data_IF_056284974106
#
_entry.id   IF_056284974106
#
_cell.length_a   1.000
_cell.length_b   1.000
_cell.length_c   1.000
_cell.angle_alpha   90.00
_cell.angle_beta   90.00
_cell.angle_gamma   90.00
#
_symmetry.space_group_name_H-M   'P 1'
#
loop_
_entity.id
_entity.type
_entity.pdbx_description
1 polymer ?
#
# COMPACT_ATOMS: atom_id res chain seq x y z
N UNK A 1 59.16 21.85 -36.08
CA UNK A 1 58.62 20.16 -35.34
C UNK A 1 59.26 20.83 -34.03
N UNK A 2 58.25 19.97 -33.22
CA UNK A 2 57.93 20.05 -31.67
C UNK A 2 57.11 21.81 -30.98
N UNK A 3 55.76 21.34 -30.79
CA UNK A 3 55.07 20.99 -29.83
C UNK A 3 55.40 22.61 -28.45
N UNK A 4 54.29 23.19 -28.61
CA UNK A 4 54.28 23.53 -27.04
C UNK A 4 52.44 22.98 -26.67
N UNK A 5 53.01 22.64 -25.55
CA UNK A 5 51.68 21.66 -24.58
C UNK A 5 50.98 23.02 -24.23
N UNK A 6 49.90 23.31 -24.77
CA UNK A 6 48.83 23.90 -24.02
C UNK A 6 48.13 22.95 -22.88
N UNK A 7 48.16 23.44 -22.23
CA UNK A 7 47.35 22.26 -20.65
C UNK A 7 45.66 23.04 -21.01
N UNK A 8 44.68 21.95 -21.19
CA UNK A 8 43.31 22.47 -20.86
C UNK A 8 42.84 21.83 -19.77
N UNK A 9 42.41 22.39 -18.72
CA UNK A 9 41.95 21.68 -17.41
C UNK A 9 40.70 21.79 -17.92
N UNK A 10 39.83 20.62 -17.73
CA UNK A 10 38.72 19.84 -18.23
C UNK A 10 38.43 19.72 -16.54
N UNK A 11 37.88 20.65 -15.97
CA UNK A 11 36.59 20.47 -15.15
C UNK A 11 35.80 19.43 -15.27
N UNK A 12 36.00 18.54 -14.93
CA UNK A 12 34.79 17.27 -15.01
C UNK A 12 33.47 17.21 -13.61
N UNK A 13 32.40 18.31 -13.71
CA UNK A 13 31.80 18.18 -12.72
C UNK A 13 31.39 16.89 -12.61
N UNK A 14 31.08 16.45 -11.20
CA UNK A 14 30.74 15.17 -10.96
C UNK A 14 29.29 15.72 -10.35
N UNK A 15 28.56 14.99 -11.06
CA UNK A 15 26.87 15.40 -10.19
C UNK A 15 27.42 13.64 -9.73
N UNK A 16 27.61 13.96 -8.50
CA UNK A 16 27.39 13.17 -7.18
C UNK A 16 25.30 12.71 -7.20
N UNK A 17 25.03 12.01 -8.12
CA UNK A 17 23.42 11.56 -8.18
C UNK A 17 23.97 10.60 -6.32
N UNK A 18 23.38 11.24 -5.73
CA UNK A 18 22.85 10.45 -4.67
C UNK A 18 21.70 9.72 -4.61
N UNK A 19 21.85 8.32 -4.70
CA UNK A 19 21.08 7.72 -4.77
C UNK A 19 20.46 8.20 -3.54
N UNK A 20 18.81 8.46 -3.50
CA UNK A 20 18.24 8.22 -2.43
C UNK A 20 18.03 6.79 -2.01
N UNK A 21 18.19 6.55 -1.18
CA UNK A 21 18.26 4.96 -0.45
C UNK A 21 16.37 4.74 0.33
N UNK A 22 15.86 3.75 -0.64
CA UNK A 22 14.53 3.60 -0.11
C UNK A 22 14.10 3.52 1.61
N UNK A 23 12.64 4.36 1.57
CA UNK A 23 12.87 3.94 3.03
C UNK A 23 11.79 2.70 3.71
N UNK A 24 13.19 2.14 4.64
CA UNK A 24 12.77 0.68 4.78
C UNK A 24 11.48 1.13 5.76
N UNK A 25 10.55 0.21 5.48
CA UNK A 25 9.13 0.20 6.30
C UNK A 25 9.21 -1.48 6.99
N UNK A 26 9.60 -1.37 7.94
CA UNK A 26 9.51 -2.61 8.79
C UNK A 26 7.85 -3.57 8.77
N UNK A 27 7.31 -4.52 8.66
CA UNK A 27 6.70 -4.85 8.37
C UNK A 27 6.63 -6.53 8.68
N UNK A 28 5.55 -6.77 10.35
CA UNK A 28 5.46 -7.75 10.68
C UNK A 28 4.03 -8.58 10.04
N UNK A 29 4.08 -9.83 10.14
CA UNK A 29 2.97 -10.20 9.87
C UNK A 29 2.41 -11.43 10.71
N UNK A 30 1.52 -11.50 10.97
CA UNK A 30 0.83 -12.70 11.65
C UNK A 30 -0.52 -13.29 11.08
N UNK A 31 -0.75 -14.75 10.93
CA UNK A 31 -1.60 -15.54 10.15
C UNK A 31 -2.25 -16.30 10.88
N UNK A 32 -3.61 -17.12 10.91
CA UNK A 32 -4.11 -18.18 11.89
C UNK A 32 -3.59 -19.59 10.98
N UNK A 33 -4.35 -20.28 11.31
CA UNK A 33 -4.27 -21.51 11.29
C UNK A 33 -4.72 -21.90 9.92
N UNK A 34 -6.17 -21.76 10.08
CA UNK A 34 -7.11 -21.77 8.28
C UNK A 34 -6.08 -21.23 7.23
N UNK A 35 -5.75 -20.25 7.50
CA UNK A 35 -5.34 -19.44 6.41
C UNK A 35 -3.65 -20.22 5.80
N UNK A 36 -2.97 -20.52 7.11
CA UNK A 36 -1.89 -21.77 6.52
C UNK A 36 -2.24 -22.44 5.69
N UNK A 37 -3.09 -23.47 5.98
CA UNK A 37 -3.69 -24.76 5.49
C UNK A 37 -3.67 -24.25 4.26
N UNK A 38 -4.85 -23.42 3.88
CA UNK A 38 -5.66 -23.10 2.85
C UNK A 38 -4.53 -22.69 1.60
N UNK A 39 -2.99 -21.99 2.08
CA UNK A 39 -2.08 -22.04 0.93
C UNK A 39 -1.37 -22.83 1.10
N UNK A 40 -1.20 -24.13 1.80
CA UNK A 40 -0.58 -25.58 2.45
C UNK A 40 1.07 -24.63 2.21
N UNK A 41 1.72 -23.58 2.07
CA UNK A 41 2.93 -22.68 2.63
C UNK A 41 2.86 -21.63 2.99
N UNK A 42 2.53 -21.19 3.91
CA UNK A 42 1.98 -19.60 4.12
C UNK A 42 3.60 -18.65 4.24
N UNK A 43 4.98 -19.49 4.43
CA UNK A 43 6.04 -18.74 4.33
C UNK A 43 6.12 -18.38 2.60
N UNK A 44 5.77 -19.40 1.90
CA UNK A 44 6.19 -18.93 0.49
C UNK A 44 4.98 -17.90 -0.18
N UNK A 45 3.74 -17.85 0.92
CA UNK A 45 2.51 -17.10 0.62
C UNK A 45 3.09 -15.65 0.72
N UNK A 46 3.87 -15.47 2.04
CA UNK A 46 4.04 -13.99 2.68
C UNK A 46 5.32 -13.68 1.66
N UNK A 47 6.10 -14.17 1.51
CA UNK A 47 7.60 -14.33 0.94
C UNK A 47 6.63 -13.60 -0.55
N UNK A 48 5.64 -13.83 -1.30
CA UNK A 48 5.38 -13.58 -2.49
C UNK A 48 4.53 -11.98 -2.29
N UNK A 49 3.89 -12.05 -1.11
CA UNK A 49 3.12 -10.83 -0.78
C UNK A 49 4.32 -9.48 -0.39
N UNK A 50 5.38 -9.53 -0.25
CA UNK A 50 6.44 -9.09 0.22
C UNK A 50 6.80 -8.57 -1.06
N UNK A 51 7.18 -9.43 -1.79
CA UNK A 51 7.82 -9.30 -2.83
C UNK A 51 7.10 -8.61 -3.97
N UNK A 52 5.63 -9.25 -3.77
CA UNK A 52 4.86 -7.78 -4.86
C UNK A 52 4.58 -6.99 -4.56
N UNK A 53 4.59 -6.39 -3.18
CA UNK A 53 4.77 -5.02 -2.50
C UNK A 53 5.57 -4.24 -2.99
N UNK A 54 7.01 -4.82 -2.36
CA UNK A 54 7.95 -3.90 -3.32
C UNK A 54 7.99 -3.58 -4.84
N UNK A 55 7.56 -4.65 -5.47
CA UNK A 55 7.63 -4.35 -6.80
C UNK A 55 6.81 -3.74 -7.17
N UNK A 56 5.52 -3.57 -6.47
CA UNK A 56 4.60 -2.29 -6.89
C UNK A 56 4.89 -0.97 -6.23
N UNK A 57 5.80 -0.94 -5.30
CA UNK A 57 6.54 0.33 -5.01
C UNK A 57 7.18 1.00 -6.04
N UNK A 58 7.95 0.12 -6.40
CA UNK A 58 9.12 -0.05 -7.04
C UNK A 58 8.81 1.01 -8.41
N UNK A 59 7.80 -0.30 -9.20
CA UNK A 59 7.33 0.24 -10.65
C UNK A 59 6.59 1.45 -10.45
N UNK A 60 6.08 1.81 -9.21
CA UNK A 60 5.33 3.35 -9.35
C UNK A 60 6.36 4.35 -9.15
N UNK A 61 7.51 4.37 -9.08
CA UNK A 61 8.94 4.92 -8.04
C UNK A 61 8.15 5.54 -6.95
N UNK A 62 7.63 4.88 -6.10
CA UNK A 62 7.77 5.02 -5.03
C UNK A 62 8.92 4.51 -4.28
N UNK A 63 9.45 5.25 -3.41
CA UNK A 63 10.52 5.15 -2.61
C UNK A 63 10.76 4.13 -1.22
N UNK A 64 10.02 3.16 -1.55
CA UNK A 64 9.39 2.36 -0.08
C UNK A 64 9.96 0.94 -0.44
N UNK A 65 10.94 0.11 0.49
CA UNK A 65 10.90 -0.84 0.60
C UNK A 65 10.39 -1.57 2.02
N UNK A 66 9.43 -2.35 1.94
CA UNK A 66 9.40 -3.29 2.61
C UNK A 66 10.12 -4.28 3.27
N UNK A 67 10.37 -4.18 4.68
CA UNK A 67 11.17 -5.28 5.25
C UNK A 67 10.31 -5.89 5.91
N UNK A 68 10.36 -7.61 6.00
CA UNK A 68 9.67 -8.42 7.22
C UNK A 68 10.61 -8.37 8.56
N UNK A 69 10.41 -8.16 9.52
CA UNK A 69 10.86 -8.12 10.82
C UNK A 69 10.43 -9.85 11.47
N UNK A 70 9.16 -9.65 11.14
CA UNK A 70 9.13 -11.34 11.87
C UNK A 70 7.36 -11.86 11.78
N UNK A 71 7.23 -13.32 11.58
CA UNK A 71 5.93 -13.46 11.49
C UNK A 71 5.57 -14.63 12.40
N UNK A 72 4.03 -14.58 12.71
CA UNK A 72 3.19 -14.90 13.81
C UNK A 72 2.36 -15.76 13.28
N UNK A 73 1.76 -17.40 13.70
CA UNK A 73 0.84 -18.03 13.95
C UNK A 73 0.24 -17.64 14.69
N UNK A 74 -0.59 -16.53 14.82
CA UNK A 74 -1.27 -15.80 16.23
C UNK A 74 -3.09 -16.31 16.67
N UNK A 75 -3.35 -17.46 15.86
CA UNK A 75 -4.68 -18.00 16.27
C UNK A 75 -5.23 -19.47 15.31
N UNK A 76 -5.66 -20.34 15.95
CA UNK A 76 -6.50 -21.48 15.59
C UNK A 76 -7.46 -21.44 15.00
N UNK A 77 -8.48 -20.20 15.60
CA UNK A 77 -9.74 -19.52 14.84
C UNK A 77 -9.26 -18.95 13.60
N UNK A 78 -10.54 -18.98 13.05
CA UNK A 78 -11.00 -19.03 11.31
C UNK A 78 -11.40 -17.81 11.27
N UNK A 79 -10.04 -16.88 11.80
CA UNK A 79 -10.68 -14.95 11.70
C UNK A 79 -10.93 -14.86 10.25
N UNK A 80 -11.76 -13.83 10.13
CA UNK A 80 -11.82 -13.60 8.78
C UNK A 80 -12.00 -12.17 8.64
N UNK A 81 -11.58 -11.78 7.19
CA UNK A 81 -11.32 -9.94 6.94
C UNK A 81 -12.81 -9.51 6.92
N UNK A 82 -12.94 -8.95 8.80
CA UNK A 82 -14.20 -7.69 8.98
C UNK A 82 -13.55 -7.08 9.86
N UNK A 83 -14.46 -6.14 9.93
CA UNK A 83 -13.74 -4.88 11.45
C UNK A 83 -14.00 -5.54 12.43
N UNK A 84 -14.57 -6.41 12.97
CA UNK A 84 -14.30 -7.22 14.64
C UNK A 84 -12.36 -7.82 14.69
N UNK A 85 -12.03 -7.93 13.46
CA UNK A 85 -11.19 -8.74 13.35
C UNK A 85 -9.64 -7.87 13.08
N UNK A 86 -10.43 -6.65 12.69
CA UNK A 86 -9.09 -5.55 12.47
C UNK A 86 -9.09 -5.15 13.90
N UNK A 87 -10.30 -4.67 14.35
CA UNK A 87 -10.22 -4.27 15.95
C UNK A 87 -9.91 -5.15 17.11
N UNK A 88 -10.03 -6.54 16.62
CA UNK A 88 -9.36 -7.32 17.49
C UNK A 88 -7.81 -7.24 17.42
N UNK A 89 -7.16 -7.19 16.00
CA UNK A 89 -5.79 -7.40 16.61
C UNK A 89 -4.92 -5.90 16.82
N UNK A 90 -5.77 -4.62 16.80
CA UNK A 90 -5.20 -3.40 16.46
C UNK A 90 -5.19 -3.66 18.05
N UNK A 91 -6.20 -3.86 18.80
CA UNK A 91 -6.37 -3.44 20.46
C UNK A 91 -5.95 -4.28 21.57
N UNK A 92 -5.63 -5.66 20.54
CA UNK A 92 -4.88 -6.84 21.50
C UNK A 92 -3.41 -6.55 22.10
N UNK A 93 -3.45 -6.59 23.71
CA UNK A 93 -2.28 -6.19 24.53
C UNK A 93 -0.97 -6.97 23.87
N UNK A 94 -0.62 -8.72 23.34
CA UNK A 94 -0.06 -9.12 22.71
C UNK A 94 0.49 -8.88 21.55
N UNK A 95 -0.45 -8.43 20.66
CA UNK A 95 -0.11 -8.35 19.38
C UNK A 95 0.60 -6.65 19.42
N UNK A 96 0.24 -5.52 20.38
CA UNK A 96 0.64 -4.61 20.15
C UNK A 96 2.42 -4.53 21.32
N UNK A 97 2.38 -5.44 22.12
CA UNK A 97 3.59 -5.78 22.64
C UNK A 97 4.35 -6.41 21.54
N UNK A 98 4.13 -7.47 20.64
CA UNK A 98 4.75 -7.89 19.80
C UNK A 98 5.47 -7.21 18.73
N UNK A 99 4.29 -6.15 18.39
CA UNK A 99 4.74 -5.17 17.35
C UNK A 99 6.01 -4.16 17.74
N UNK A 100 5.68 -3.80 18.77
CA UNK A 100 6.91 -2.67 19.99
C UNK A 100 8.08 -4.31 19.82
N UNK A 101 7.95 -5.19 20.39
CA UNK A 101 9.53 -6.04 20.15
C UNK A 101 10.32 -6.09 19.16
N UNK A 102 9.51 -6.47 17.81
CA UNK A 102 9.88 -6.60 16.83
C UNK A 102 10.13 -4.92 15.72
N UNK A 103 9.71 -4.10 16.74
CA UNK A 103 10.13 -2.97 15.86
C UNK A 103 9.57 -2.83 14.47
N UNK A 104 8.16 -3.44 14.36
CA UNK A 104 7.43 -3.03 13.22
C UNK A 104 6.58 -1.88 12.91
N UNK A 105 6.83 -1.26 11.96
CA UNK A 105 6.07 0.29 11.78
C UNK A 105 4.68 -0.39 11.06
N UNK A 106 4.34 -1.57 10.89
CA UNK A 106 3.40 -2.12 9.95
C UNK A 106 2.90 -3.23 10.45
N UNK A 107 1.34 -3.68 10.89
CA UNK A 107 1.11 -5.06 11.14
C UNK A 107 0.36 -5.58 10.52
N UNK A 108 0.10 -6.38 9.62
CA UNK A 108 -0.71 -7.39 8.78
C UNK A 108 -1.29 -8.37 9.60
N UNK A 109 -2.33 -9.16 9.54
CA UNK A 109 -3.05 -9.91 9.55
C UNK A 109 -3.65 -10.80 8.33
N UNK A 110 -3.19 -11.78 8.57
CA UNK A 110 -3.39 -13.21 7.12
C UNK A 110 -4.66 -13.79 7.78
N UNK A 111 -5.98 -13.36 6.99
CA UNK A 111 -7.03 -14.49 7.79
C UNK A 111 -7.44 -15.07 6.34
N UNK A 112 -8.77 -15.34 5.86
CA UNK A 112 -9.85 -15.74 4.67
C UNK A 112 -10.32 -14.79 4.88
N UNK A 113 -10.79 -14.55 3.40
CA UNK A 113 -11.87 -13.57 2.97
C UNK A 113 -12.98 -13.88 3.93
N UNK A 114 -13.78 -12.91 3.50
CA UNK A 114 -15.21 -12.95 4.53
C UNK A 114 -16.33 -12.89 3.22
N UNK A 115 -17.23 -13.85 3.34
CA UNK A 115 -18.52 -13.99 2.58
C UNK A 115 -20.03 -13.50 3.07
N UNK A 116 -20.64 -12.45 2.91
CA UNK A 116 -21.47 -11.91 3.20
C UNK A 116 -22.64 -11.74 2.24
N UNK A 117 -23.80 -12.46 2.77
CA UNK A 117 -24.89 -12.52 1.61
C UNK A 117 -26.05 -11.86 2.21
N UNK A 118 -25.59 -10.55 0.87
CA UNK A 118 -27.90 -9.35 1.05
C UNK A 118 -28.23 -9.20 0.56
N UNK A 119 -29.59 -9.33 0.39
CA UNK A 119 -30.93 -9.72 -0.32
C UNK A 119 -30.58 -10.47 -1.65
N UNK A 120 -29.81 -11.82 -1.14
CA UNK A 120 -29.28 -13.24 -2.17
C UNK A 120 -28.02 -12.63 -2.81
N UNK A 121 -27.38 -11.89 -3.23
CA UNK A 121 -26.05 -11.64 -4.00
C UNK A 121 -25.16 -11.77 -2.44
N UNK A 122 -23.61 -12.34 -2.94
CA UNK A 122 -22.66 -12.75 -2.28
C UNK A 122 -21.56 -11.44 -2.45
N UNK A 123 -21.29 -11.77 -1.26
CA UNK A 123 -20.24 -10.15 -1.35
C UNK A 123 -18.77 -11.12 -0.23
N UNK A 124 -17.82 -10.41 -1.22
CA UNK A 124 -16.64 -10.82 -1.07
C UNK A 124 -15.67 -9.69 -0.09
N UNK A 125 -15.36 -9.43 0.89
CA UNK A 125 -14.63 -8.59 1.69
C UNK A 125 -12.80 -9.29 1.85
N UNK A 126 -12.20 -9.16 0.41
CA UNK A 126 -10.80 -9.02 0.62
C UNK A 126 -9.65 -8.42 1.52
N UNK A 127 -9.66 -6.87 1.97
CA UNK A 127 -8.97 -6.74 2.50
C UNK A 127 -9.82 -5.45 3.87
N UNK A 128 -9.17 -5.32 4.91
CA UNK A 128 -9.71 -4.21 5.61
C UNK A 128 -8.74 -4.02 6.19
N UNK A 129 -8.33 -2.29 6.68
CA UNK A 129 -7.59 -1.86 7.36
C UNK A 129 -7.89 -0.08 8.07
N UNK A 130 -7.41 0.10 8.68
CA UNK A 130 -7.24 1.67 8.99
C UNK A 130 -6.60 2.59 8.09
N UNK A 131 -7.62 3.53 7.62
CA UNK A 131 -6.95 4.48 7.09
C UNK A 131 -5.86 5.48 8.00
N UNK A 132 -4.89 5.66 7.70
CA UNK A 132 -3.85 6.87 7.83
C UNK A 132 -4.19 8.15 8.04
N UNK A 133 -4.78 8.92 9.12
CA UNK A 133 -5.23 10.27 8.83
C UNK A 133 -4.34 11.32 9.76
N UNK A 134 -4.03 12.45 8.71
CA UNK A 134 -3.24 13.68 8.89
C UNK A 134 -3.73 14.94 8.36
N UNK A 135 -2.83 16.11 8.39
CA UNK A 135 -3.33 17.36 8.02
C UNK A 135 -2.31 18.39 7.51
N UNK A 136 -2.18 19.31 7.13
CA UNK A 136 -0.59 19.87 6.42
C UNK A 136 0.31 18.74 5.71
N UNK A 137 0.34 17.89 5.59
CA UNK A 137 0.86 17.20 4.81
C UNK A 137 2.29 16.08 5.76
N UNK A 138 1.51 16.16 7.15
CA UNK A 138 1.85 15.51 8.74
C UNK A 138 0.73 14.43 8.77
N UNK A 139 1.30 13.40 9.28
CA UNK A 139 0.48 11.56 9.81
C UNK A 139 0.34 12.28 10.71
N UNK A 140 -1.06 11.53 11.57
CA UNK A 140 -0.77 12.16 13.66
C UNK A 140 -0.50 11.04 14.09
N UNK A 141 0.12 11.23 15.32
CA UNK A 141 0.54 9.90 15.76
C UNK A 141 -0.93 8.79 16.24
N UNK A 142 -2.10 9.10 16.35
CA UNK A 142 -2.75 8.37 15.95
C UNK A 142 -3.56 7.07 15.19
N UNK A 143 -2.24 7.74 13.97
CA UNK A 143 -2.64 6.88 12.93
C UNK A 143 -1.23 5.70 12.74
N UNK A 144 -0.36 6.38 13.52
CA UNK A 144 0.44 5.67 13.59
C UNK A 144 0.72 4.65 14.49
N UNK A 145 -0.16 4.29 15.50
CA UNK A 145 -0.34 3.60 16.20
C UNK A 145 -1.55 2.64 15.59
N UNK A 146 -1.98 2.81 14.78
CA UNK A 146 -2.88 2.12 14.02
C UNK A 146 -3.01 1.80 12.66
N UNK A 147 -1.50 2.03 12.32
CA UNK A 147 -1.14 0.74 10.87
C UNK A 147 -1.14 -0.60 11.11
N UNK A 148 -2.47 -1.00 10.82
CA UNK A 148 -2.95 -2.40 11.06
C UNK A 148 -4.22 -2.68 10.16
N UNK A 149 -3.66 -3.61 9.49
CA UNK A 149 -4.34 -4.13 8.28
C UNK A 149 -5.07 -5.62 7.93
N UNK A 150 -5.61 -6.07 8.08
CA UNK A 150 -6.42 -7.46 7.21
C UNK A 150 -6.39 -7.92 6.09
N UNK A 151 -5.90 -9.02 5.48
CA UNK A 151 -5.93 -9.59 4.37
C UNK A 151 -6.43 -11.15 4.16
N UNK A 152 -7.10 -11.23 3.12
CA UNK A 152 -7.44 -12.97 2.93
C UNK A 152 -6.11 -13.27 1.81
N UNK A 153 -6.02 -14.60 2.27
CA UNK A 153 -4.76 -15.59 1.78
C UNK A 153 -5.66 -16.06 -0.02
N UNK A 154 -6.25 -15.55 0.22
CA UNK A 154 -7.62 -16.57 -0.96
C UNK A 154 -7.70 -15.42 -1.80
N UNK A 155 -7.57 -14.20 -1.76
CA UNK A 155 -7.30 -13.32 -2.74
C UNK A 155 -6.63 -12.65 -3.25
N UNK A 156 -6.17 -11.83 -4.21
CA UNK A 156 -5.31 -11.33 -5.08
C UNK A 156 -3.81 -10.69 -4.11
N UNK A 157 -2.53 -10.89 -4.25
CA UNK A 157 -2.07 -9.83 -4.42
C UNK A 157 -2.16 -8.45 -4.19
N UNK A 158 -2.86 -7.80 -4.91
CA UNK A 158 -3.22 -6.71 -4.95
C UNK A 158 -3.68 -6.14 -3.91
N UNK A 159 -4.89 -6.76 -3.27
CA UNK A 159 -5.12 -6.09 -2.04
C UNK A 159 -4.14 -5.86 -0.82
N UNK A 160 -3.41 -6.96 -0.78
CA UNK A 160 -2.33 -6.61 -0.13
C UNK A 160 -1.69 -4.93 0.18
N UNK A 161 -1.61 -4.92 -0.94
CA UNK A 161 -1.02 -3.38 -1.33
C UNK A 161 -1.91 -2.23 -1.07
N UNK A 162 -3.03 -2.43 -1.51
CA UNK A 162 -4.05 -1.54 -0.93
C UNK A 162 -4.84 -1.79 0.45
N UNK A 163 -4.74 -2.48 1.05
CA UNK A 163 -4.51 -1.89 2.13
C UNK A 163 -3.44 -1.61 3.39
N UNK A 164 -1.87 -1.93 2.66
CA UNK A 164 -0.71 -1.28 3.35
C UNK A 164 -1.51 0.57 2.56
N UNK A 165 -1.30 0.59 1.43
CA UNK A 165 -1.60 2.37 0.91
C UNK A 165 -3.05 2.91 1.68
N UNK A 166 -4.09 2.09 2.43
CA UNK A 166 -4.53 2.46 3.81
C UNK A 166 -3.97 3.33 4.48
N UNK A 167 -3.43 2.17 4.99
CA UNK A 167 -2.35 2.69 6.48
C UNK A 167 -1.89 3.81 6.22
N UNK A 168 -1.06 4.09 4.91
CA UNK A 168 -0.33 5.37 4.17
C UNK A 168 -1.02 6.67 4.80
N UNK A 169 -2.57 6.45 4.55
CA UNK A 169 -3.71 7.37 4.03
C UNK A 169 -4.10 7.64 3.01
N UNK A 170 -4.22 6.40 2.07
CA UNK A 170 -4.79 6.53 0.72
C UNK A 170 -6.16 6.42 1.21
N UNK A 171 -7.12 6.62 0.04
CA UNK A 171 -8.09 5.97 0.40
C UNK A 171 -8.70 6.09 -1.50
N UNK A 172 -10.07 5.23 -1.19
CA UNK A 172 -10.65 4.56 -3.08
C UNK A 172 -11.21 5.73 -3.35
N UNK A 173 -11.52 5.55 -4.89
CA UNK A 173 -11.95 6.44 -5.46
C UNK A 173 -12.73 7.52 -5.50
N UNK A 174 -12.46 8.50 -6.01
CA UNK A 174 -13.65 9.67 -5.76
C UNK A 174 -14.82 9.33 -6.09
N UNK A 175 -15.07 8.27 -6.98
CA UNK A 175 -16.62 7.66 -7.77
C UNK A 175 -16.76 6.71 -6.65
N UNK A 176 -16.11 6.47 -5.80
CA UNK A 176 -16.87 5.48 -4.57
C UNK A 176 -16.92 6.46 -3.37
N UNK A 177 -17.17 7.68 -3.28
CA UNK A 177 -17.62 8.65 -2.54
C UNK A 177 -16.91 8.99 -1.50
N UNK A 178 -15.45 8.47 -1.41
CA UNK A 178 -14.29 9.42 -0.32
C UNK A 178 -14.08 11.08 -1.88
N UNK A 179 -13.95 11.96 -0.43
CA UNK A 179 -13.68 13.23 -1.04
C UNK A 179 -12.93 13.77 -0.78
N UNK A 180 -12.08 13.28 1.02
CA UNK A 180 -11.56 14.36 2.30
C UNK A 180 -10.29 13.77 1.66
N UNK A 181 -9.79 12.15 1.10
CA UNK A 181 -8.93 11.53 1.35
C UNK A 181 -7.90 11.12 3.27
N UNK A 182 -6.87 10.74 3.33
CA UNK A 182 -6.36 10.47 4.73
C UNK A 182 -5.65 11.73 5.15
N UNK A 183 -4.13 11.66 4.66
CA UNK A 183 -3.61 13.02 5.06
C UNK A 183 -3.40 14.25 3.72
N UNK A 184 -3.89 13.70 2.49
CA UNK A 184 -3.76 14.56 1.49
C UNK A 184 -5.04 14.73 0.84
N UNK A 185 -5.79 15.61 0.01
CA UNK A 185 -7.26 15.82 -0.55
C UNK A 185 -7.15 14.85 -1.47
N UNK A 186 -5.96 14.09 -2.23
CA UNK A 186 -5.52 13.68 -3.86
C UNK A 186 -5.06 12.96 -3.50
N UNK A 187 -5.35 11.55 -2.32
CA UNK A 187 -4.52 10.74 -1.78
C UNK A 187 -5.60 9.52 -2.43
N UNK A 188 -6.15 9.38 -3.71
CA UNK A 188 -6.98 8.76 -4.01
C UNK A 188 -6.77 7.92 -5.19
N UNK A 189 -7.85 6.34 -4.99
CA UNK A 189 -7.96 5.89 -6.12
C UNK A 189 -7.97 6.71 -7.49
N UNK A 190 -7.89 5.97 -8.99
CA UNK A 190 -8.90 6.57 -9.40
C UNK A 190 -9.08 4.97 -10.85
N UNK A 191 -10.03 5.18 -11.54
CA UNK A 191 -10.30 4.46 -12.65
C UNK A 191 -10.82 4.90 -14.11
N UNK A 192 -10.87 4.06 -14.57
CA UNK A 192 -12.16 4.67 -16.18
C UNK A 192 -13.21 3.70 -16.45
N UNK A 193 -14.10 4.34 -16.55
CA UNK A 193 -15.41 3.04 -17.42
C UNK A 193 -15.27 2.14 -18.22
N UNK A 194 -15.42 0.82 -17.70
CA UNK A 194 -15.12 -0.39 -18.45
C UNK A 194 -13.65 -0.04 -19.02
N UNK A 195 -12.93 0.26 -18.24
CA UNK A 195 -11.07 0.13 -19.17
C UNK A 195 -10.27 -0.04 -17.81
N UNK A 196 -10.36 0.91 -17.07
CA UNK A 196 -9.34 0.03 -15.60
C UNK A 196 -9.75 0.79 -14.41
N UNK A 197 -9.15 0.31 -13.22
CA UNK A 197 -8.57 0.87 -11.75
C UNK A 197 -7.22 0.94 -11.71
N UNK A 198 -7.26 1.75 -10.65
CA UNK A 198 -5.63 1.34 -9.74
C UNK A 198 -5.85 0.61 -8.61
N UNK A 199 -4.86 0.30 -8.31
CA UNK A 199 -4.39 -0.57 -6.88
C UNK A 199 -5.79 0.39 -5.91
N UNK A 200 -5.78 1.36 -5.31
CA UNK A 200 -6.82 2.11 -4.48
C UNK A 200 -8.31 2.14 -4.90
N UNK A 201 -8.34 1.59 -6.16
CA UNK A 201 -9.65 1.83 -6.56
C UNK A 201 -10.57 0.50 -7.08
N UNK A 202 -11.78 -0.21 -6.60
CA UNK A 202 -12.66 -1.01 -6.71
C UNK A 202 -12.72 -1.34 -8.54
N UNK A 203 -12.47 -2.41 -8.97
CA UNK A 203 -12.87 -2.58 -10.54
C UNK A 203 -13.83 -2.47 -10.62
N UNK A 204 -14.78 -2.91 -9.87
CA UNK A 204 -16.33 -3.29 -10.30
C UNK A 204 -17.30 -1.98 -10.08
N UNK A 205 -16.91 -0.42 -9.55
CA UNK A 205 -17.53 0.58 -9.54
C UNK A 205 -17.25 0.94 -11.21
N UNK A 206 -16.28 0.43 -12.02
CA UNK A 206 -15.67 1.29 -13.00
C UNK A 206 -16.74 0.28 -14.05
N UNK A 207 -17.25 -0.72 -13.66
CA UNK A 207 -18.12 -1.59 -14.77
C UNK A 207 -17.60 -3.70 -14.60
N UNK A 208 -17.87 -4.25 -15.53
CA UNK A 208 -18.20 -5.39 -15.36
C UNK A 208 -16.89 -6.46 -15.53
N UNK A 209 -15.99 -5.90 -16.68
CA UNK A 209 -14.43 -6.35 -17.21
C UNK A 209 -13.82 -5.16 -16.77
N UNK A 210 -13.52 -4.45 -16.42
CA UNK A 210 -12.64 -3.89 -16.09
C UNK A 210 -11.01 -4.46 -15.49
N UNK A 211 -9.77 -4.12 -16.00
CA UNK A 211 -8.63 -4.21 -15.77
C UNK A 211 -8.25 -3.25 -14.57
N UNK A 212 -8.07 -4.31 -13.30
CA UNK A 212 -7.29 -3.77 -12.13
C UNK A 212 -5.82 -3.78 -12.34
N UNK A 213 -4.85 -2.65 -12.59
CA UNK A 213 -3.48 -2.39 -12.70
C UNK A 213 -2.92 -2.31 -11.01
N UNK A 214 -1.54 -2.88 -11.05
CA UNK A 214 -0.72 -2.32 -10.65
C UNK A 214 -0.09 -1.23 -10.29
N UNK A 215 -0.90 -0.34 -10.67
CA UNK A 215 -0.50 1.65 -10.53
C UNK A 215 -1.02 1.65 -9.64
N UNK A 216 -0.32 2.69 -9.08
CA UNK A 216 -1.13 3.61 -7.85
C UNK A 216 -1.34 5.16 -9.45
N UNK A 217 -2.70 5.75 -8.37
CA UNK A 217 -2.74 6.98 -9.03
C UNK A 217 -1.79 8.03 -9.15
N UNK A 218 -1.99 8.47 -10.99
CA UNK A 218 -0.88 9.53 -11.10
C UNK A 218 -1.23 9.69 -12.29
N UNK A 219 -1.68 11.49 -12.04
CA UNK A 219 -2.03 11.84 -13.28
C UNK A 219 -1.47 12.12 -14.43
N UNK A 220 0.23 12.33 -14.41
CA UNK A 220 1.22 12.23 -15.21
C UNK A 220 1.53 11.04 -15.67
N UNK A 221 1.27 9.57 -15.59
CA UNK A 221 1.48 8.49 -15.79
C UNK A 221 0.65 7.69 -16.54
N UNK A 222 0.72 6.91 -18.19
CA UNK A 222 0.08 6.88 -18.93
C UNK A 222 0.24 5.06 -18.88
N UNK A 223 0.06 4.19 -18.25
CA UNK A 223 0.53 2.96 -18.79
C UNK A 223 -0.64 1.71 -17.93
N UNK A 224 -1.65 3.10 -17.72
CA UNK A 224 -3.04 2.45 -17.57
C UNK A 224 -3.88 2.55 -19.57
N UNK A 225 -2.96 1.72 -19.62
CA UNK A 225 -3.87 1.37 -21.44
C UNK A 225 -3.85 2.39 -22.12
N UNK A 226 -2.89 3.22 -22.17
CA UNK A 226 -2.62 4.60 -22.67
C UNK A 226 -3.32 6.11 -22.01
N UNK A 227 -4.29 5.50 -21.26
CA UNK A 227 -4.87 7.25 -20.52
C UNK A 227 -4.06 6.95 -19.09
N UNK A 228 -4.35 8.25 -18.93
CA UNK A 228 -3.63 8.36 -17.42
C UNK A 228 -4.02 7.86 -16.35
N UNK A 229 -3.12 7.52 -15.30
CA UNK A 229 -3.81 6.97 -14.18
C UNK A 229 -4.41 7.53 -13.42
N UNK A 230 -4.31 8.62 -13.52
CA UNK A 230 -4.88 9.73 -12.01
C UNK A 230 -5.78 10.81 -13.16
N UNK A 231 -6.01 11.42 -12.13
CA UNK A 231 -7.12 12.83 -12.34
C UNK A 231 -6.86 13.96 -12.10
N UNK A 232 -6.47 14.93 -12.89
CA UNK A 232 -6.37 16.67 -12.59
C UNK A 232 -8.05 17.17 -13.09
N UNK A 233 -8.58 18.00 -12.12
CA UNK A 233 -9.29 19.09 -12.47
C UNK A 233 -8.70 20.52 -12.15
N UNK A 234 -8.94 20.97 -13.40
CA UNK A 234 -8.51 22.89 -13.37
C UNK A 234 -7.02 22.99 -13.14
N UNK A 235 -6.31 21.89 -13.02
CA UNK A 235 -4.79 21.98 -13.08
C UNK A 235 -4.57 21.23 -11.47
N UNK A 236 -5.40 21.05 -10.89
CA UNK A 236 -5.44 20.21 -9.39
C UNK A 236 -5.32 19.24 -8.98
N UNK A 237 -4.41 18.29 -8.94
CA UNK A 237 -4.76 16.75 -8.46
C UNK A 237 -6.04 16.26 -7.55
N UNK A 238 -6.71 15.66 -8.23
CA UNK A 238 -7.91 15.17 -7.90
C UNK A 238 -7.72 13.40 -7.44
N UNK A 239 -6.63 12.78 -8.11
CA UNK A 239 -6.32 11.12 -7.88
C UNK A 239 -4.74 10.79 -8.20
N UNK A 240 -4.18 11.24 -6.96
CA UNK A 240 -2.73 11.35 -7.48
C UNK A 240 -2.00 10.88 -6.01
N UNK A 241 -2.10 9.32 -5.83
CA UNK A 241 -2.07 8.75 -4.90
C UNK A 241 -0.29 8.49 -4.66
N UNK A 242 0.58 8.69 -5.79
CA UNK A 242 2.12 8.45 -6.24
C UNK A 242 2.30 9.98 -5.39
N UNK A 243 1.95 10.89 -5.22
CA UNK A 243 2.29 12.13 -4.68
C UNK A 243 1.98 12.05 -3.39
N UNK A 244 1.10 11.62 -3.04
CA UNK A 244 0.71 11.83 -1.84
C UNK A 244 1.27 10.79 -0.82
N UNK A 245 1.96 9.63 -1.32
CA UNK A 245 2.62 8.90 -0.72
C UNK A 245 4.01 9.38 -0.16
N UNK A 246 4.65 9.86 -1.55
CA UNK A 246 6.36 10.22 -1.58
C UNK A 246 6.78 11.12 -0.14
N UNK A 247 5.77 12.09 0.44
CA UNK A 247 6.10 12.63 1.98
C UNK A 247 5.55 11.98 2.88
N UNK A 248 5.32 10.75 2.64
CA UNK A 248 4.25 9.69 4.00
C UNK A 248 5.51 8.47 4.58
N UNK A 249 6.27 8.55 2.93
CA UNK A 249 7.09 7.44 3.33
C UNK A 249 8.52 7.74 4.51
N UNK A 250 8.79 8.89 4.70
CA UNK A 250 9.29 9.15 6.14
C UNK A 250 8.74 9.65 7.36
N UNK A 251 7.33 9.45 7.33
CA UNK A 251 6.29 9.69 8.08
C UNK A 251 6.03 8.37 9.19
N UNK A 252 6.24 7.34 8.18
CA UNK A 252 6.06 5.78 8.26
C UNK A 252 6.84 4.68 8.81
N UNK A 253 8.28 5.27 8.58
CA UNK A 253 9.75 4.57 9.14
C UNK A 253 9.76 5.25 10.09
N UNK A 254 9.72 3.97 11.31
CA UNK A 254 10.02 4.18 12.96
C UNK A 254 8.34 4.33 13.83
N UNK A 255 7.88 4.09 12.97
CA UNK A 255 6.07 3.92 13.95
C UNK A 255 6.43 2.87 15.10
N UNK A 256 7.21 1.81 16.01
CA UNK A 256 7.56 1.22 16.73
C UNK A 256 7.67 1.88 18.57
#
# INVERSE_FOLDING_TARGET
>A
MNLKKSLAAAIAALTVSGAASADTVDIAIMYTTPAAEYTGDISAKIDNYISYANNSFSRNGIDIQLNLVDTWQASSSDLRVNEETLDLITFHNTVNNWRSSEKADMVVFLGKAEETVIDGSTYITCGIAWVGQGSNGTMYSSAQERAYSVTGVDCGYNTFVHELGHNMGLVHSTKQGDTTGGVYTYGMGHGVDNKFSTIMAYPWRYGENVTQYDWFSDPDWYECGGLACGERSNGVDVSNAYRALGPITDDISGYY
#
